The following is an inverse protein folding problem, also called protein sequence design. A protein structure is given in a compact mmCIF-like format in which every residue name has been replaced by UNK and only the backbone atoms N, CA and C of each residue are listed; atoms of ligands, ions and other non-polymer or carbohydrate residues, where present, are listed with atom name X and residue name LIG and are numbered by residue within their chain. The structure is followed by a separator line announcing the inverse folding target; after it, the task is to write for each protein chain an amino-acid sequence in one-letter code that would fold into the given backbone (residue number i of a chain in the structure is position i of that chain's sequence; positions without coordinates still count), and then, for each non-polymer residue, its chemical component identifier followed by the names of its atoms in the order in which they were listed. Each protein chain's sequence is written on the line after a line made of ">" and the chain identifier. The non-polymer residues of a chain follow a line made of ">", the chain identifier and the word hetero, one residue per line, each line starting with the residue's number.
data_IF_828743814760
#
_entry.id   IF_828743814760
#
_cell.length_a   1.000
_cell.length_b   1.000
_cell.length_c   1.000
_cell.angle_alpha   90.00
_cell.angle_beta   90.00
_cell.angle_gamma   90.00
#
_symmetry.space_group_name_H-M   'P 1'
#
loop_
_entity.id
_entity.type
_entity.pdbx_description
1 polymer ?
#
# COMPACT_ATOMS: atom_id res chain seq x y z
N UNK A 1 3.59 7.03 7.07
CA UNK A 1 3.02 8.92 7.43
C UNK A 1 2.73 8.90 8.63
N UNK A 2 1.48 8.15 9.70
CA UNK A 2 1.19 8.48 11.09
C UNK A 2 2.73 7.94 11.92
N UNK A 3 3.50 7.17 11.92
CA UNK A 3 4.61 6.56 12.56
C UNK A 3 5.82 6.83 11.83
N UNK A 4 5.57 7.72 10.90
CA UNK A 4 7.11 8.68 10.59
C UNK A 4 7.97 8.08 9.23
N UNK A 5 7.45 6.75 8.50
CA UNK A 5 7.99 5.82 8.10
C UNK A 5 8.52 7.07 6.40
N UNK A 6 9.17 6.97 5.90
CA UNK A 6 9.77 7.29 4.84
C UNK A 6 9.37 6.78 3.55
N UNK A 7 9.14 5.65 3.31
CA UNK A 7 8.65 4.68 2.06
C UNK A 7 7.90 3.84 2.13
N UNK A 8 6.67 3.68 1.68
CA UNK A 8 5.92 2.70 1.40
C UNK A 8 5.76 1.80 0.22
N UNK A 9 4.65 1.42 0.02
CA UNK A 9 4.77 0.11 -1.15
C UNK A 9 3.60 0.11 -1.42
N UNK A 10 3.34 -0.37 -2.91
CA UNK A 10 2.36 -1.73 -2.99
C UNK A 10 2.93 -3.14 -3.28
N UNK A 11 1.64 -3.44 -3.11
CA UNK A 11 1.55 -5.39 -3.24
C UNK A 11 0.43 -6.05 -3.61
N UNK A 12 0.98 -6.82 -4.58
CA UNK A 12 -0.29 -7.66 -4.76
C UNK A 12 0.03 -9.51 -4.25
N UNK A 13 -0.64 -10.03 -3.67
CA UNK A 13 -0.78 -11.00 -2.98
C UNK A 13 -1.65 -12.47 -3.05
N UNK A 14 -1.40 -13.27 -3.04
CA UNK A 14 -2.80 -14.26 -3.16
C UNK A 14 -3.38 -14.24 -1.86
N UNK A 15 -4.85 -14.89 -1.67
CA UNK A 15 -5.29 -14.66 -0.93
C UNK A 15 -5.30 -15.95 0.19
N UNK A 16 -4.70 -15.56 1.64
CA UNK A 16 -4.49 -16.92 2.29
C UNK A 16 -5.90 -16.71 3.36
N UNK A 17 -5.88 -17.70 4.72
CA UNK A 17 -6.35 -17.72 5.44
C UNK A 17 -6.69 -16.33 6.44
N UNK A 18 -6.05 -15.65 6.62
CA UNK A 18 -5.03 -14.85 7.68
C UNK A 18 -4.60 -13.53 6.63
N UNK A 19 -5.34 -12.31 7.22
CA UNK A 19 -5.61 -10.91 6.33
C UNK A 19 -4.05 -10.80 6.30
N UNK A 20 -4.09 -10.76 5.21
CA UNK A 20 -2.67 -10.19 4.38
C UNK A 20 -1.82 -10.97 4.38
N UNK A 21 -1.85 -12.25 4.59
CA UNK A 21 -0.67 -13.28 4.80
C UNK A 21 -0.38 -13.92 3.62
N UNK A 22 -0.89 -14.18 2.75
CA UNK A 22 -0.83 -14.81 1.72
C UNK A 22 0.79 -14.51 0.81
N UNK A 23 1.32 -15.07 0.48
CA UNK A 23 2.44 -15.38 -0.94
C UNK A 23 2.69 -13.97 -1.83
N UNK A 24 3.39 -13.38 -1.56
CA UNK A 24 3.38 -12.04 -2.22
C UNK A 24 3.81 -12.60 -4.08
N UNK A 25 2.89 -11.83 -4.68
CA UNK A 25 3.25 -12.09 -6.78
C UNK A 25 4.43 -11.25 -6.63
N UNK A 26 3.48 -10.04 -6.76
CA UNK A 26 4.69 -8.90 -6.90
C UNK A 26 4.63 -7.50 -6.25
N UNK A 27 5.35 -7.17 -5.24
CA UNK A 27 6.06 -5.74 -4.80
C UNK A 27 6.35 -4.80 -5.30
N UNK A 28 6.13 -3.39 -4.69
CA UNK A 28 7.03 -2.23 -4.73
C UNK A 28 7.25 -1.25 -4.32
N UNK A 29 8.26 -0.84 -3.82
CA UNK A 29 8.40 0.34 -2.83
C UNK A 29 8.17 1.35 -3.49
N UNK A 30 7.61 2.48 -2.80
CA UNK A 30 7.44 3.62 -3.12
C UNK A 30 7.71 4.67 -1.86
N UNK A 31 8.52 5.81 -2.72
CA UNK A 31 9.15 6.57 -1.68
C UNK A 31 6.98 7.74 -1.25
N UNK A 32 7.31 8.32 0.10
CA UNK A 32 5.64 8.71 0.59
C UNK A 32 5.95 10.04 0.29
N UNK A 33 5.58 10.70 -1.10
CA UNK A 33 5.65 12.02 -1.73
C UNK A 33 4.26 12.47 -1.39
N UNK A 34 4.17 13.76 -1.85
CA UNK A 34 2.86 14.80 -1.19
C UNK A 34 1.07 14.05 -1.98
N UNK A 35 1.24 13.61 -3.23
CA UNK A 35 0.64 13.61 -4.37
C UNK A 35 0.59 12.27 -4.54
N UNK A 36 1.10 11.31 -4.32
CA UNK A 36 1.29 9.76 -4.62
C UNK A 36 -0.07 8.83 -5.44
N UNK A 37 -0.61 8.56 -6.68
CA UNK A 37 -1.48 7.43 -6.55
C UNK A 37 -1.08 6.40 -7.50
N UNK A 38 -0.73 5.45 -6.64
CA UNK A 38 0.10 3.83 -7.02
C UNK A 38 -0.85 2.88 -6.75
N UNK A 39 -1.37 1.98 -7.93
CA UNK A 39 -1.74 0.64 -7.75
C UNK A 39 -2.17 0.39 -9.10
N UNK A 40 -2.43 1.01 -10.10
CA UNK A 40 -3.22 0.43 -11.60
C UNK A 40 -1.90 -0.20 -12.21
N UNK A 41 -0.71 -0.17 -12.32
CA UNK A 41 0.35 -0.71 -13.47
C UNK A 41 0.63 -1.62 -12.51
N UNK A 42 0.62 -1.63 -11.06
CA UNK A 42 1.24 -3.06 -10.42
C UNK A 42 0.58 -4.54 -10.82
N UNK A 43 -1.10 -4.04 -10.87
CA UNK A 43 -2.05 -4.82 -10.93
C UNK A 43 -1.85 -5.20 -12.58
N UNK A 44 -1.64 -4.90 -13.45
CA UNK A 44 -1.23 -5.11 -14.98
C UNK A 44 -0.45 -5.78 -14.75
N UNK A 45 0.59 -5.50 -13.88
CA UNK A 45 2.17 -6.48 -13.88
C UNK A 45 1.84 -7.79 -13.41
N UNK A 46 0.97 -7.79 -12.45
CA UNK A 46 0.61 -8.75 -11.81
C UNK A 46 -0.83 -9.51 -12.47
N UNK A 47 -1.12 -9.35 -13.54
CA UNK A 47 -1.76 -10.10 -14.49
C UNK A 47 -0.97 -10.23 -15.52
N UNK A 48 -0.20 -9.72 -16.09
CA UNK A 48 0.96 -10.62 -17.12
C UNK A 48 1.59 -11.98 -16.12
N UNK A 49 1.89 -11.89 -15.36
CA UNK A 49 2.54 -13.07 -14.79
C UNK A 49 1.63 -14.23 -14.34
N UNK A 50 0.54 -13.58 -14.04
CA UNK A 50 -0.47 -14.81 -13.96
C UNK A 50 -0.58 -15.63 -15.21
N UNK A 51 -1.17 -14.77 -16.75
CA UNK A 51 -1.30 -15.49 -18.03
C UNK A 51 -0.02 -15.74 -18.48
N UNK A 52 1.37 -16.00 -17.77
CA UNK A 52 2.99 -16.14 -18.53
C UNK A 52 2.76 -18.15 -18.53
N UNK A 53 1.69 -18.02 -17.19
CA UNK A 53 1.39 -19.72 -16.58
C UNK A 53 2.69 -20.10 -15.49
N UNK A 54 3.68 -19.20 -15.19
CA UNK A 54 3.65 -19.85 -13.64
C UNK A 54 4.63 -18.60 -12.75
N UNK A 55 3.21 -17.83 -12.20
CA UNK A 55 3.06 -16.74 -11.27
C UNK A 55 4.35 -17.01 -10.17
N UNK A 56 4.65 -16.08 -9.68
CA UNK A 56 5.59 -16.21 -8.42
C UNK A 56 4.75 -16.62 -6.80
N UNK A 57 4.92 -16.73 -5.66
CA UNK A 57 4.63 -17.14 -4.85
C UNK A 57 5.67 -16.97 -3.33
N UNK A 58 6.13 -16.06 -3.32
CA UNK A 58 7.37 -14.96 -2.87
C UNK A 58 6.60 -15.60 -1.04
N UNK A 59 7.19 -16.28 -0.24
CA UNK A 59 6.80 -16.02 1.35
C UNK A 59 7.15 -15.12 1.80
N UNK A 60 6.07 -14.34 2.36
CA UNK A 60 6.08 -13.08 3.44
C UNK A 60 7.10 -13.53 4.64
N UNK A 61 7.90 -12.67 5.05
CA UNK A 61 8.54 -12.80 6.43
C UNK A 61 7.94 -12.39 7.91
N UNK A 62 7.58 -13.36 8.92
CA UNK A 62 6.51 -13.45 10.07
C UNK A 62 7.80 -12.21 10.59
N UNK A 63 9.15 -12.13 11.01
CA UNK A 63 10.10 -10.99 11.65
C UNK A 63 9.85 -10.33 11.27
N UNK A 64 9.56 -9.62 10.49
CA UNK A 64 9.20 -8.05 9.73
C UNK A 64 7.92 -7.87 9.51
N UNK A 65 7.02 -8.59 10.01
CA UNK A 65 5.61 -8.00 9.42
C UNK A 65 4.93 -7.83 10.81
N UNK A 66 4.35 -6.63 10.38
CA UNK A 66 3.54 -5.59 11.34
C UNK A 66 2.19 -5.61 11.22
N UNK A 67 1.02 -5.45 11.94
CA UNK A 67 0.20 -5.31 11.86
C UNK A 67 -0.90 -4.26 12.91
N UNK A 68 -1.51 -3.29 11.82
CA UNK A 68 -2.17 -2.16 12.35
C UNK A 68 -3.43 -2.65 12.28
N UNK A 69 -4.28 -2.07 13.33
CA UNK A 69 -5.74 -2.04 13.09
C UNK A 69 -7.01 -0.50 12.99
N UNK A 70 -7.78 -0.22 13.04
CA UNK A 70 -8.27 0.83 12.83
C UNK A 70 -7.77 2.33 13.71
N UNK A 71 -7.44 2.87 12.91
CA UNK A 71 -6.69 3.91 13.81
C UNK A 71 -7.69 4.76 15.13
N UNK A 72 -6.96 5.15 16.04
CA UNK A 72 -7.74 5.64 17.19
C UNK A 72 -7.37 6.84 17.16
N UNK A 73 -8.07 7.74 17.91
CA UNK A 73 -8.24 9.09 17.89
C UNK A 73 -6.57 9.77 18.69
N UNK A 74 -5.92 8.56 19.11
CA UNK A 74 -4.60 8.83 19.26
C UNK A 74 -3.49 9.05 18.03
N UNK A 75 -4.07 7.87 16.91
CA UNK A 75 -3.53 8.16 15.64
C UNK A 75 -3.75 8.97 15.14
N UNK A 76 -5.05 9.54 15.31
CA UNK A 76 -5.23 10.95 14.48
C UNK A 76 -4.32 12.07 14.95
N UNK A 77 -4.46 12.48 16.70
CA UNK A 77 -3.73 13.37 16.80
C UNK A 77 -2.34 13.52 16.06
N UNK A 78 -1.52 12.18 16.68
CA UNK A 78 0.15 11.99 16.10
C UNK A 78 0.19 12.40 14.52
N UNK A 79 -0.81 12.13 13.39
CA UNK A 79 -0.87 12.20 12.02
C UNK A 79 -1.19 13.83 11.54
N UNK A 80 -1.88 14.41 12.74
CA UNK A 80 -2.05 16.35 12.64
C UNK A 80 -0.78 17.22 12.98
N UNK A 81 -0.10 16.69 14.25
CA UNK A 81 1.13 16.88 15.06
C UNK A 81 2.26 16.77 14.23
N UNK A 82 2.27 15.69 12.88
CA UNK A 82 3.52 15.75 12.03
C UNK A 82 2.70 16.37 10.12
N UNK A 83 2.05 17.50 10.86
CA UNK A 83 1.93 18.54 9.56
C UNK A 83 1.17 18.15 8.49
N UNK A 84 0.39 16.79 8.40
CA UNK A 84 -0.10 15.74 7.66
C UNK A 84 -1.60 15.73 7.43
N UNK A 85 -1.96 16.18 6.78
CA UNK A 85 -3.97 16.43 6.29
C UNK A 85 -4.58 15.27 5.70
N UNK A 86 -5.48 15.15 5.99
CA UNK A 86 -6.43 14.91 4.78
C UNK A 86 -6.74 15.30 3.72
N UNK A 87 -6.62 14.48 2.26
CA UNK A 87 -6.80 14.84 1.28
C UNK A 87 -8.04 14.76 0.80
N UNK A 88 -8.61 16.10 0.59
CA UNK A 88 -10.45 16.18 0.08
C UNK A 88 -10.77 15.74 -1.08
N UNK A 89 -11.87 15.31 -1.38
CA UNK A 89 -12.38 15.00 -2.85
C UNK A 89 -12.21 15.72 -3.57
N UNK A 90 -12.39 17.33 -3.67
CA UNK A 90 -12.31 17.93 -4.56
C UNK A 90 -10.55 18.24 -5.26
N UNK A 91 -9.91 17.90 -4.32
CA UNK A 91 -8.58 17.54 -4.64
C UNK A 91 -7.87 16.11 -5.37
N UNK A 92 -8.62 15.48 -5.06
CA UNK A 92 -8.70 13.97 -5.63
C UNK A 92 -9.08 13.54 -7.29
N UNK A 93 -10.16 14.50 -7.57
CA UNK A 93 -11.07 14.65 -8.43
C UNK A 93 -10.58 15.36 -9.47
N UNK A 94 -9.53 16.76 -8.87
CA UNK A 94 -8.72 17.20 -9.79
C UNK A 94 -7.91 16.60 -11.23
N UNK A 95 -6.98 15.52 -10.34
CA UNK A 95 -6.05 15.00 -10.44
C UNK A 95 -6.62 13.70 -11.52
N UNK A 96 -7.53 13.50 -11.14
CA UNK A 96 -8.09 12.64 -12.52
C UNK A 96 -8.56 12.92 -13.51
N UNK A 97 -8.43 14.15 -13.97
CA UNK A 97 -9.12 14.75 -15.40
C UNK A 97 -7.70 15.78 -16.03
N UNK A 98 -6.79 15.81 -15.38
CA UNK A 98 -5.73 16.35 -16.21
C UNK A 98 -4.33 15.15 -16.54
#
# INVERSE_FOLDING_TARGET
>A
MANGDAETGVTVHWVAPKFDTGEILVQRPLPIEAEDTVGANLLVEALTLIETGNPPYLPQNPEQATYHSWPTPADVRRFKQRGRRYGSLAETWKDLTE
#
